data_IF_483956789926
#
_entry.id   IF_483956789926
#
_cell.length_a   1.000
_cell.length_b   1.000
_cell.length_c   1.000
_cell.angle_alpha   90.00
_cell.angle_beta   90.00
_cell.angle_gamma   90.00
#
_symmetry.space_group_name_H-M   'P 1'
#
loop_
_entity.id
_entity.type
_entity.pdbx_description
1 polymer ?
#
# COMPACT_ATOMS: atom_id res chain seq x y z
N UNK A 1 8.66 -14.66 -6.17
CA UNK A 1 9.23 -13.65 -5.47
C UNK A 1 8.96 -13.40 -4.52
N UNK A 2 7.98 -12.24 -3.79
CA UNK A 2 7.01 -11.74 -2.71
C UNK A 2 6.70 -12.94 -2.39
N UNK A 3 6.11 -13.88 -2.79
CA UNK A 3 5.73 -14.83 -2.39
C UNK A 3 7.19 -15.81 -0.98
N UNK A 4 8.00 -15.90 -2.17
CA UNK A 4 9.31 -16.73 -1.41
C UNK A 4 10.18 -15.68 0.16
N UNK A 5 10.12 -14.17 -0.15
CA UNK A 5 10.19 -13.36 0.46
C UNK A 5 9.40 -13.36 1.76
N UNK A 6 8.09 -13.49 1.82
CA UNK A 6 7.08 -14.44 2.71
C UNK A 6 7.01 -15.41 3.67
N UNK A 7 7.80 -16.63 3.01
CA UNK A 7 7.64 -17.80 3.62
C UNK A 7 9.08 -17.41 4.55
N UNK A 8 10.03 -16.26 4.41
CA UNK A 8 11.57 -15.98 4.95
C UNK A 8 11.62 -15.43 5.94
N UNK A 9 10.26 -13.52 5.47
CA UNK A 9 9.92 -12.85 6.11
C UNK A 9 8.68 -12.42 6.71
N UNK A 10 8.37 -12.22 7.92
CA UNK A 10 6.87 -11.84 8.49
C UNK A 10 6.00 -11.26 6.75
N UNK A 11 4.71 -11.29 6.87
CA UNK A 11 4.29 -10.72 6.10
C UNK A 11 3.70 -9.08 6.61
N UNK A 12 3.49 -8.79 7.90
CA UNK A 12 4.08 -7.46 8.33
C UNK A 12 5.40 -6.58 7.78
N UNK A 13 6.23 -7.48 7.70
CA UNK A 13 7.22 -6.86 7.51
C UNK A 13 7.69 -6.49 6.19
N UNK A 14 7.35 -7.03 5.15
CA UNK A 14 7.16 -6.68 3.90
C UNK A 14 5.90 -5.96 2.96
N UNK A 15 4.83 -6.22 4.17
CA UNK A 15 4.13 -4.67 4.09
C UNK A 15 5.10 -3.33 4.58
N UNK A 16 5.27 -3.25 5.46
CA UNK A 16 5.91 -2.44 5.89
C UNK A 16 7.14 -1.82 5.35
N UNK A 17 8.16 -2.63 4.42
CA UNK A 17 9.25 -2.46 3.83
C UNK A 17 8.34 -1.69 2.41
N UNK A 18 6.93 -2.37 2.13
CA UNK A 18 6.84 -2.01 0.39
C UNK A 18 6.20 -0.28 0.79
N UNK A 19 5.17 -0.23 1.86
CA UNK A 19 5.23 0.96 2.26
C UNK A 19 6.23 2.16 2.37
N UNK A 20 7.68 2.05 3.18
CA UNK A 20 8.72 2.58 3.01
C UNK A 20 8.69 3.55 1.70
N UNK A 21 9.02 1.87 0.65
CA UNK A 21 9.48 1.83 -0.84
C UNK A 21 8.70 3.30 -1.31
N UNK A 22 7.06 3.13 -0.76
CA UNK A 22 5.57 3.99 -1.71
C UNK A 22 6.13 5.52 -1.29
N UNK A 23 6.43 5.64 0.00
CA UNK A 23 6.68 6.76 0.78
C UNK A 23 7.71 7.57 -0.36
N UNK A 24 8.93 6.79 -0.28
CA UNK A 24 9.98 6.97 -1.24
C UNK A 24 9.91 7.29 -2.81
N UNK A 25 9.53 6.96 -3.13
CA UNK A 25 8.73 7.09 -4.38
C UNK A 25 7.78 8.16 -4.88
N UNK A 26 6.89 8.56 -3.87
CA UNK A 26 6.25 9.40 -3.85
C UNK A 26 6.94 10.61 -3.65
N UNK A 27 8.07 10.75 -3.05
CA UNK A 27 8.93 11.77 -2.55
C UNK A 27 10.17 12.34 -3.98
N UNK A 28 10.50 11.35 -4.18
CA UNK A 28 11.25 11.37 -5.04
C UNK A 28 10.21 11.99 -6.83
N UNK A 29 9.06 11.78 -6.49
CA UNK A 29 8.19 11.90 -7.95
C UNK A 29 7.98 13.82 -8.01
N UNK A 30 8.51 14.08 -6.60
CA UNK A 30 8.44 15.62 -6.78
C UNK A 30 9.48 16.30 -7.74
N UNK A 31 10.66 15.65 -7.81
CA UNK A 31 11.62 16.17 -8.68
C UNK A 31 12.53 15.51 -9.82
N UNK A 32 11.25 14.34 -10.31
CA UNK A 32 10.78 14.09 -11.48
C UNK A 32 10.92 15.23 -12.41
N UNK A 33 12.18 14.65 -13.57
CA UNK A 33 12.17 15.38 -14.80
C UNK A 33 12.24 15.15 -15.96
N UNK A 34 12.37 13.82 -15.91
CA UNK A 34 12.40 13.17 -17.43
C UNK A 34 11.29 12.18 -17.65
N UNK A 35 11.03 11.88 -18.87
CA UNK A 35 9.87 10.48 -19.05
C UNK A 35 10.70 9.28 -18.61
N UNK A 36 11.62 8.71 -18.92
CA UNK A 36 12.76 7.51 -18.26
C UNK A 36 12.60 7.21 -17.12
N UNK A 37 13.39 8.51 -16.64
CA UNK A 37 12.89 8.48 -14.61
C UNK A 37 11.31 8.21 -14.36
N UNK A 38 10.50 8.44 -14.77
CA UNK A 38 8.66 7.67 -14.57
C UNK A 38 8.75 6.97 -14.77
N UNK A 39 8.85 5.86 -15.96
CA UNK A 39 9.03 4.47 -16.44
C UNK A 39 9.45 3.64 -15.35
N UNK A 40 11.09 4.23 -14.91
CA UNK A 40 11.62 3.38 -14.07
C UNK A 40 10.42 3.26 -12.57
N UNK A 41 10.23 4.62 -12.32
CA UNK A 41 9.19 4.20 -10.89
C UNK A 41 7.87 3.92 -11.12
N UNK A 42 7.56 3.67 -12.72
CA UNK A 42 6.25 2.69 -12.81
C UNK A 42 6.52 0.98 -12.38
N UNK A 43 7.57 0.51 -13.18
CA UNK A 43 8.23 -0.30 -12.89
C UNK A 43 8.46 -0.67 -11.75
N UNK A 44 9.17 0.30 -10.89
CA UNK A 44 8.81 -0.02 -9.35
C UNK A 44 7.57 -0.38 -8.42
N UNK A 45 6.62 0.47 -8.80
CA UNK A 45 5.64 0.83 -8.38
C UNK A 45 4.40 -0.69 -8.66
N UNK A 46 4.86 -1.54 -9.93
CA UNK A 46 4.55 -2.35 -10.33
C UNK A 46 4.86 -3.43 -9.38
N UNK A 47 6.31 -3.58 -9.42
CA UNK A 47 6.99 -4.44 -8.96
C UNK A 47 6.33 -4.89 -7.14
N UNK A 48 6.30 -3.85 -6.51
CA UNK A 48 5.88 -3.34 -4.74
C UNK A 48 4.78 -3.74 -4.94
N UNK A 49 3.72 -3.27 -5.55
CA UNK A 49 2.22 -3.50 -5.72
C UNK A 49 2.10 -5.21 -5.89
N UNK A 50 2.92 -5.86 -6.16
CA UNK A 50 2.52 -7.32 -6.36
C UNK A 50 2.70 -7.91 -4.92
N UNK A 51 3.72 -7.12 -4.18
CA UNK A 51 4.13 -7.90 -2.80
C UNK A 51 3.39 -7.38 -1.62
N UNK A 52 3.04 -6.49 -1.16
CA UNK A 52 1.85 -5.01 -0.37
C UNK A 52 0.74 -6.23 -0.78
N UNK A 53 -0.46 -6.16 -1.85
CA UNK A 53 -0.88 -7.03 -2.28
C UNK A 53 -1.37 -8.20 -1.54
N UNK A 54 -0.55 -9.56 -2.32
CA UNK A 54 0.13 -10.43 -1.40
C UNK A 54 -0.31 -10.60 -0.09
N UNK A 55 0.99 -10.25 0.73
CA UNK A 55 0.84 -10.05 1.99
C UNK A 55 0.00 -9.68 2.69
N UNK A 56 -0.62 -8.82 2.58
CA UNK A 56 -1.79 -7.73 2.78
C UNK A 56 -2.72 -9.14 3.18
N UNK A 57 -3.18 -9.71 2.29
CA UNK A 57 -4.05 -11.00 1.67
C UNK A 57 -3.38 -12.24 3.28
N UNK A 58 -2.50 -12.49 2.94
CA UNK A 58 -2.10 -13.48 3.95
C UNK A 58 -1.67 -12.96 5.66
N UNK A 59 -1.39 -11.68 5.76
CA UNK A 59 -1.41 -11.35 6.95
C UNK A 59 -3.15 -11.28 7.38
N UNK A 60 -4.01 -10.81 6.86
CA UNK A 60 -5.43 -10.76 6.92
C UNK A 60 -6.11 -12.21 7.52
N UNK A 61 -5.38 -13.10 6.81
CA UNK A 61 -6.14 -14.41 6.73
C UNK A 61 -5.83 -15.25 7.82
N UNK A 62 -4.30 -14.89 8.62
CA UNK A 62 -3.89 -15.32 9.72
C UNK A 62 -4.15 -14.45 10.89
N UNK A 63 -4.97 -13.78 10.90
CA UNK A 63 -5.78 -13.01 11.84
C UNK A 63 -6.98 -13.08 11.86
N UNK A 64 -7.85 -13.22 11.03
CA UNK A 64 -9.74 -13.84 11.32
C UNK A 64 -9.76 -15.07 11.80
N UNK A 65 -10.41 -15.19 12.60
CA UNK A 65 -10.72 -16.06 13.11
C UNK A 65 -11.75 -17.34 11.99
N UNK A 66 -11.69 -18.83 12.22
CA UNK A 66 -11.50 -19.45 11.04
C UNK A 66 -13.26 -19.49 10.64
N UNK A 67 -13.99 -19.82 11.57
CA UNK A 67 -15.56 -19.59 11.65
C UNK A 67 -16.21 -18.71 10.82
N UNK A 68 -15.80 -17.23 10.91
CA UNK A 68 -16.10 -16.22 10.53
C UNK A 68 -15.24 -15.45 8.47
N UNK A 69 -14.61 -16.71 9.08
CA UNK A 69 -13.44 -16.05 7.28
C UNK A 69 -14.31 -15.31 6.28
N UNK A 70 -15.28 -15.95 5.32
CA UNK A 70 -15.87 -15.26 4.67
C UNK A 70 -16.72 -13.88 5.23
N UNK A 71 -16.93 -13.83 6.36
CA UNK A 71 -17.78 -12.50 6.87
C UNK A 71 -16.74 -11.14 6.60
N UNK A 72 -15.15 -11.89 7.70
CA UNK A 72 -14.28 -11.26 7.40
C UNK A 72 -13.33 -10.67 5.79
N UNK A 73 -13.31 -11.92 5.25
CA UNK A 73 -12.64 -11.37 3.88
C UNK A 73 -13.71 -10.07 3.11
N UNK A 74 -15.44 -10.54 3.21
CA UNK A 74 -16.23 -9.72 2.47
C UNK A 74 -15.95 -8.40 3.11
N UNK A 75 -15.96 -7.79 4.45
CA UNK A 75 -15.27 -6.85 4.72
C UNK A 75 -14.06 -6.13 4.30
N UNK A 76 -12.83 -7.07 4.08
CA UNK A 76 -11.60 -6.81 3.78
C UNK A 76 -11.62 -6.53 2.28
N UNK A 77 -12.42 -6.63 1.12
CA UNK A 77 -13.17 -6.70 -0.08
C UNK A 77 -14.07 -5.58 -0.28
N UNK A 78 -14.68 -5.24 0.41
CA UNK A 78 -15.28 -3.55 0.80
C UNK A 78 -14.58 -2.52 0.95
N UNK A 79 -13.70 -2.55 1.92
CA UNK A 79 -12.75 -1.54 2.49
C UNK A 79 -11.58 -1.34 0.87
N UNK A 80 -11.42 -2.56 0.82
CA UNK A 80 -10.65 -2.56 -0.29
C UNK A 80 -11.01 -1.61 -2.14
N UNK A 81 -12.10 -2.05 -2.02
CA UNK A 81 -12.93 -1.33 -3.04
C UNK A 81 -13.27 -0.66 -2.68
N UNK A 82 -13.53 0.35 -1.62
CA UNK A 82 -13.97 1.77 -1.03
C UNK A 82 -12.16 2.38 -1.40
N UNK A 83 -11.20 2.10 -0.61
CA UNK A 83 -9.86 2.59 -0.83
C UNK A 83 -9.31 2.85 -2.50
N UNK A 84 -10.11 2.27 -3.54
CA UNK A 84 -9.37 1.83 -4.92
C UNK A 84 -10.20 3.13 -5.50
N UNK A 85 -11.35 3.43 -4.79
CA UNK A 85 -12.09 4.91 -5.02
C UNK A 85 -11.64 5.99 -4.98
N UNK A 86 -11.61 5.77 -3.44
CA UNK A 86 -10.88 7.34 -2.51
C UNK A 86 -9.68 7.81 -3.00
N UNK A 87 -8.67 7.10 -3.60
CA UNK A 87 -7.53 7.09 -4.05
C UNK A 87 -7.38 7.87 -5.17
N UNK A 88 -7.95 7.82 -6.51
CA UNK A 88 -8.26 8.29 -7.50
C UNK A 88 -9.07 9.66 -7.41
N UNK A 89 -10.19 9.81 -6.55
CA UNK A 89 -10.59 10.64 -5.95
C UNK A 89 -9.60 12.09 -4.97
N UNK A 90 -9.37 11.66 -4.46
CA UNK A 90 -8.07 12.45 -3.50
C UNK A 90 -7.53 13.14 -4.35
N UNK A 91 -6.43 12.34 -5.62
CA UNK A 91 -6.08 13.10 -6.09
C UNK A 91 -6.31 14.04 -7.17
N UNK A 92 -7.50 13.33 -7.66
CA UNK A 92 -8.45 14.47 -8.59
C UNK A 92 -9.07 15.49 -8.03
N UNK A 93 -9.12 15.10 -6.85
CA UNK A 93 -9.72 16.72 -5.91
C UNK A 93 -8.77 17.88 -5.53
N UNK A 94 -7.25 17.24 -5.20
CA UNK A 94 -5.84 17.80 -4.78
C UNK A 94 -5.87 18.62 -6.76
N UNK A 95 -5.40 17.42 -7.24
CA UNK A 95 -5.62 18.24 -8.93
C UNK A 95 -6.19 19.10 -9.22
N UNK A 96 -7.59 19.10 -8.93
CA UNK A 96 -8.71 20.32 -9.39
C UNK A 96 -8.31 21.30 -8.31
N UNK A 97 -7.87 21.73 -7.17
CA UNK A 97 -7.69 22.19 -6.10
C UNK A 97 -6.20 23.69 -6.45
N UNK A 98 -5.38 22.61 -6.63
CA UNK A 98 -4.10 23.22 -6.56
C UNK A 98 -3.17 23.49 -8.41
N UNK A 99 -4.19 22.77 -9.39
CA UNK A 99 -3.63 22.65 -10.59
C UNK A 99 -1.90 22.34 -10.77
N UNK A 100 -1.81 21.27 -10.15
CA UNK A 100 -0.38 20.85 -9.67
C UNK A 100 -0.20 19.16 -9.84
N UNK A 101 0.02 18.98 -10.80
CA UNK A 101 0.18 17.02 -10.49
C UNK A 101 1.13 16.36 -9.58
N UNK A 102 2.08 17.36 -9.20
CA UNK A 102 3.06 16.87 -7.70
C UNK A 102 2.48 17.26 -6.63
N UNK A 103 2.10 17.96 -6.42
CA UNK A 103 0.99 18.02 -5.22
C UNK A 103 -0.03 17.28 -5.07
N UNK A 104 -0.70 17.16 -6.10
CA UNK A 104 -2.11 15.95 -6.05
C UNK A 104 -1.52 14.48 -5.48
N UNK A 105 -0.56 14.60 -5.42
CA UNK A 105 0.48 12.84 -4.98
C UNK A 105 0.46 13.27 -3.15
N UNK A 106 0.48 14.10 -2.80
CA UNK A 106 0.52 14.48 -1.22
C UNK A 106 -0.92 13.79 -0.57
N UNK A 107 -1.76 13.81 -0.48
CA UNK A 107 -2.82 12.86 -0.37
C UNK A 107 -2.34 11.33 -0.09
N UNK A 108 -1.97 11.23 -1.11
CA UNK A 108 -1.56 9.17 -0.98
C UNK A 108 -0.61 9.64 -0.27
N UNK A 109 0.39 10.31 -0.26
CA UNK A 109 1.91 10.11 0.71
C UNK A 109 0.83 9.91 2.10
N UNK A 110 0.06 10.78 2.66
CA UNK A 110 -0.65 10.89 4.01
C UNK A 110 -1.35 9.75 4.43
N UNK A 111 -2.08 8.99 3.09
CA UNK A 111 -2.55 7.70 3.51
C UNK A 111 -1.48 6.77 3.75
N UNK A 112 -0.35 6.96 3.02
CA UNK A 112 0.43 5.38 3.87
C UNK A 112 0.97 5.41 5.26
N UNK A 113 1.35 7.31 5.09
CA UNK A 113 1.50 7.22 6.68
C UNK A 113 1.02 6.72 8.00
N UNK A 114 -0.72 6.98 7.34
CA UNK A 114 -1.54 6.85 8.33
C UNK A 114 -1.46 5.13 8.71
N UNK A 115 -1.66 4.75 7.37
CA UNK A 115 -1.54 2.90 6.67
C UNK A 115 -0.13 2.63 8.10
N UNK A 116 0.39 3.06 8.06
CA UNK A 116 2.11 2.43 8.37
C UNK A 116 1.84 2.77 9.71
N UNK A 117 1.53 3.78 10.73
CA UNK A 117 1.06 4.10 11.88
C UNK A 117 -0.02 3.16 12.81
N UNK A 118 -0.86 3.09 11.53
CA UNK A 118 -2.20 2.20 12.40
C UNK A 118 -1.04 0.52 12.16
N UNK A 119 -0.63 0.00 11.10
CA UNK A 119 0.15 -1.48 10.90
C UNK A 119 0.93 -1.28 12.63
N UNK A 120 1.68 -0.54 12.85
CA UNK A 120 2.47 -0.51 13.98
C UNK A 120 1.70 -1.45 15.11
N UNK A 121 0.50 -0.57 14.90
CA UNK A 121 -0.36 -0.81 16.87
C UNK A 121 -0.94 -2.58 16.47
N UNK A 122 -0.86 -3.18 15.66
CA UNK A 122 -1.31 -4.50 15.12
C UNK A 122 -0.24 -5.69 15.29
N UNK A 123 -0.26 -5.91 16.57
CA UNK A 123 0.13 -7.27 17.38
C UNK A 123 0.00 -8.41 16.97
N UNK A 124 1.00 -8.76 15.79
CA UNK A 124 1.46 -10.04 15.30
C UNK A 124 2.30 -10.92 15.98
N UNK A 125 1.37 -11.89 16.35
CA UNK A 125 2.44 -12.57 17.83
C UNK A 125 2.86 -13.91 16.79
N UNK A 126 4.35 -13.20 16.07
CA UNK A 126 4.87 -14.09 15.22
C UNK A 126 5.58 -15.04 16.26
N UNK A 127 5.12 -15.99 16.93
CA UNK A 127 5.78 -17.50 17.08
C UNK A 127 4.61 -18.46 15.60
N UNK A 128 5.58 -19.19 14.86
CA UNK A 128 6.03 -20.25 14.22
C UNK A 128 6.89 -20.10 12.56
#
# INVERSE_FOLDING_TARGET
MWAYVGEKYSDKFVINFSILIYILIIIYTLFLSNAMEFYILAAMVGFVQGGIQGSSRGLFAKLIPHDKAGEFFGLFNTFGKAGAFMGPALVGLFLALFENVRISLLPILVLFVLGLIVLYFVKTDETF
#
